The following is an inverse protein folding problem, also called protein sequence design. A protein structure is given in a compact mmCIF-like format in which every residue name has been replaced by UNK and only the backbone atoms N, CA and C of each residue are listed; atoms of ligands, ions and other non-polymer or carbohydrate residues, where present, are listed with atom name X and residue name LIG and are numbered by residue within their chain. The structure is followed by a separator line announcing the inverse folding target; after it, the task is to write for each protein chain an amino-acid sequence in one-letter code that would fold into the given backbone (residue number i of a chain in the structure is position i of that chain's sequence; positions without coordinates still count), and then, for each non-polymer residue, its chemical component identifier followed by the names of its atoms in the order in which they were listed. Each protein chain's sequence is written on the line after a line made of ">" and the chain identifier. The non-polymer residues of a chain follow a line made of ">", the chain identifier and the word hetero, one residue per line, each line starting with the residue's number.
data_IF_068497275027
#
_entry.id   IF_068497275027
#
_cell.length_a   1.000
_cell.length_b   1.000
_cell.length_c   1.000
_cell.angle_alpha   90.00
_cell.angle_beta   90.00
_cell.angle_gamma   90.00
#
_symmetry.space_group_name_H-M   'P 1'
#
loop_
_entity.id
_entity.type
_entity.pdbx_description
1 polymer ?
#
# COMPACT_ATOMS: atom_id res chain seq x y z
N UNK A 1 2.58 2.81 9.78
CA UNK A 1 2.17 4.44 9.39
C UNK A 1 1.28 4.16 8.23
N UNK A 2 0.20 4.38 8.85
CA UNK A 2 -1.21 4.56 7.61
C UNK A 2 -0.82 5.89 6.77
N UNK A 3 -1.13 6.03 5.24
CA UNK A 3 -1.30 7.03 4.43
C UNK A 3 -1.67 8.13 4.83
N UNK A 4 -2.86 8.38 5.44
CA UNK A 4 -3.76 9.35 5.66
C UNK A 4 -3.19 9.82 6.98
N UNK A 5 -2.66 9.09 7.80
CA UNK A 5 -1.79 9.64 9.15
C UNK A 5 -0.50 10.49 9.30
N UNK A 6 0.28 10.25 7.74
CA UNK A 6 1.38 10.74 7.33
C UNK A 6 0.99 11.84 6.70
N UNK A 7 -0.64 11.77 6.71
CA UNK A 7 -0.91 13.19 5.10
C UNK A 7 -1.43 14.43 6.17
N UNK A 8 -1.84 13.83 7.69
CA UNK A 8 -2.39 14.56 8.46
C UNK A 8 -1.27 15.69 9.13
N UNK A 9 -0.38 14.90 9.51
CA UNK A 9 0.93 15.40 10.15
C UNK A 9 1.74 16.45 8.66
N UNK A 10 1.39 16.03 7.68
CA UNK A 10 2.09 16.99 6.72
C UNK A 10 1.28 18.09 6.58
N UNK A 11 0.11 18.46 6.96
CA UNK A 11 -0.90 19.15 6.62
C UNK A 11 -1.40 19.83 7.87
N UNK A 12 -0.21 19.36 9.09
CA UNK A 12 -0.48 19.56 10.76
C UNK A 12 -1.73 19.77 11.23
N UNK A 13 -2.69 18.74 10.58
CA UNK A 13 -3.79 18.00 11.38
C UNK A 13 -3.90 17.10 11.96
N UNK A 14 -4.83 17.06 13.03
CA UNK A 14 -5.44 15.63 12.96
C UNK A 14 -5.93 14.77 12.27
N UNK A 15 -5.86 13.28 12.89
CA UNK A 15 -6.90 12.45 12.22
C UNK A 15 -8.05 12.64 12.42
N UNK A 16 -9.32 12.43 11.70
CA UNK A 16 -10.37 12.77 11.96
C UNK A 16 -10.75 14.39 11.80
N UNK A 17 -9.90 15.45 11.72
CA UNK A 17 -10.49 16.75 11.04
C UNK A 17 -10.76 16.64 9.71
N UNK A 18 -9.64 17.50 8.72
CA UNK A 18 -9.62 17.47 7.76
C UNK A 18 -9.39 16.36 7.22
N UNK A 19 -8.68 15.63 7.28
CA UNK A 19 -7.36 14.34 6.90
C UNK A 19 -8.50 12.87 7.94
N UNK A 20 -9.30 12.65 6.57
CA UNK A 20 -9.74 11.24 7.52
C UNK A 20 -10.09 9.76 6.75
N UNK A 21 -10.22 9.06 7.31
CA UNK A 21 -10.21 7.38 6.04
C UNK A 21 -11.63 7.22 6.96
N UNK A 22 -12.18 6.01 5.95
CA UNK A 22 -12.93 5.19 5.84
C UNK A 22 -12.64 3.73 5.24
N UNK A 23 -12.91 2.93 6.73
CA UNK A 23 -12.96 1.41 5.83
C UNK A 23 -13.71 0.61 6.37
N UNK A 24 -13.93 -0.31 6.01
CA UNK A 24 -15.04 -1.52 6.40
C UNK A 24 -15.11 -1.64 8.39
N UNK A 25 -16.53 -1.24 8.75
CA UNK A 25 -16.57 -0.94 10.40
C UNK A 25 -16.24 -0.07 10.71
N UNK A 26 -15.23 1.05 10.11
CA UNK A 26 -15.01 2.24 10.85
C UNK A 26 -15.11 3.35 9.34
N UNK A 27 -15.65 4.62 10.03
CA UNK A 27 -16.07 5.79 9.64
C UNK A 27 -15.69 6.74 10.70
N UNK A 28 -14.75 7.66 10.20
CA UNK A 28 -13.68 8.33 11.47
C UNK A 28 -14.21 10.32 10.34
N UNK A 29 -15.48 10.35 9.40
CA UNK A 29 -15.48 11.33 8.64
C UNK A 29 -16.22 12.27 9.56
N UNK A 30 -16.86 13.55 9.08
CA UNK A 30 -16.92 14.74 10.04
C UNK A 30 -17.38 15.81 9.38
N UNK A 31 -18.40 16.95 9.23
CA UNK A 31 -18.44 18.20 8.50
C UNK A 31 -17.59 18.99 8.53
N UNK A 32 -16.16 18.52 8.67
CA UNK A 32 -15.16 19.26 8.49
C UNK A 32 -13.97 18.01 7.70
N UNK A 33 -14.49 17.21 7.02
CA UNK A 33 -13.42 16.40 6.09
C UNK A 33 -13.85 17.27 5.09
N UNK A 34 -11.34 17.14 4.29
CA UNK A 34 -11.80 17.82 3.18
C UNK A 34 -10.97 16.73 2.41
N UNK A 35 -10.43 15.42 2.91
CA UNK A 35 -9.52 14.67 2.35
C UNK A 35 -9.99 13.78 2.88
N UNK A 36 -10.76 12.42 2.35
CA UNK A 36 -11.34 11.09 3.11
C UNK A 36 -9.93 10.24 2.03
N UNK A 37 -9.91 9.39 2.86
CA UNK A 37 -9.36 8.16 1.98
C UNK A 37 -9.92 7.08 2.36
N UNK A 38 -10.65 6.38 1.71
CA UNK A 38 -11.65 4.72 1.64
C UNK A 38 -10.95 3.69 0.73
N UNK A 39 -11.25 2.90 0.94
CA UNK A 39 -11.50 1.57 0.38
C UNK A 39 -12.37 1.34 -0.87
N UNK A 40 -11.57 1.01 -1.88
CA UNK A 40 -12.42 0.67 -3.12
C UNK A 40 -13.68 -0.17 -2.70
N UNK A 41 -14.07 -0.57 -1.56
CA UNK A 41 -15.05 -1.20 -1.18
C UNK A 41 -16.60 -0.40 -0.48
N UNK A 42 -15.49 0.14 0.22
CA UNK A 42 -16.33 1.98 0.82
C UNK A 42 -17.02 2.73 -0.25
N UNK A 43 -16.32 2.71 -1.31
CA UNK A 43 -16.46 4.19 -2.35
C UNK A 43 -17.96 3.16 -3.42
N UNK A 44 -17.45 1.77 -3.57
CA UNK A 44 -18.69 0.94 -4.26
C UNK A 44 -19.81 1.01 -3.50
N UNK A 45 -19.66 0.78 -2.07
CA UNK A 45 -20.67 1.20 -1.12
C UNK A 45 -21.51 2.73 -1.47
N UNK A 46 -20.71 3.61 -1.67
CA UNK A 46 -21.71 4.92 -1.47
C UNK A 46 -22.32 5.06 -3.09
N UNK A 47 -21.03 4.43 -4.23
CA UNK A 47 -22.23 4.90 -5.30
C UNK A 47 -23.83 3.89 -5.17
N UNK A 48 -23.51 3.30 -4.26
CA UNK A 48 -24.75 2.72 -4.15
C UNK A 48 -26.09 3.56 -3.53
N UNK A 49 -25.72 4.15 -2.75
CA UNK A 49 -26.79 5.39 -1.52
C UNK A 49 -26.84 6.83 -2.69
N UNK A 50 -25.38 7.31 -2.98
CA UNK A 50 -25.39 8.26 -4.22
C UNK A 50 -24.62 8.36 -5.43
N UNK A 51 -25.49 7.90 -6.20
CA UNK A 51 -24.93 7.46 -7.59
C UNK A 51 -24.11 8.52 -8.24
N UNK A 52 -24.17 9.97 -7.81
CA UNK A 52 -23.81 11.59 -8.58
C UNK A 52 -22.48 11.61 -7.90
N UNK A 53 -22.34 10.66 -6.53
CA UNK A 53 -20.95 11.08 -6.08
C UNK A 53 -20.63 12.96 -5.39
N UNK A 54 -22.22 13.75 -5.16
CA UNK A 54 -22.36 15.01 -5.26
C UNK A 54 -21.13 15.56 -4.18
N UNK A 55 -20.91 14.84 -3.13
CA UNK A 55 -19.58 15.46 -2.20
C UNK A 55 -18.18 15.45 -2.97
N UNK A 56 -17.99 15.05 -3.67
CA UNK A 56 -16.48 14.73 -4.28
C UNK A 56 -16.36 15.34 -5.70
N UNK A 57 -15.32 15.92 -5.84
CA UNK A 57 -14.82 16.27 -6.81
C UNK A 57 -13.23 16.23 -7.81
N UNK A 58 -12.05 16.65 -6.76
CA UNK A 58 -11.37 15.15 -7.44
C UNK A 58 -11.21 14.09 -6.26
N UNK A 59 -11.31 13.54 -7.13
CA UNK A 59 -11.14 11.74 -6.94
C UNK A 59 -9.67 11.23 -7.77
N UNK A 60 -8.97 10.76 -6.87
CA UNK A 60 -8.07 9.86 -6.82
C UNK A 60 -8.59 8.53 -6.82
N UNK A 61 -7.78 7.64 -7.83
CA UNK A 61 -8.08 5.80 -7.77
C UNK A 61 -6.46 6.00 -7.30
N UNK A 62 -5.88 5.36 -6.25
CA UNK A 62 -4.54 5.17 -6.13
C UNK A 62 -4.09 3.75 -6.50
N UNK A 63 -3.41 3.36 -7.21
CA UNK A 63 -3.20 2.27 -7.69
C UNK A 63 -4.34 0.81 -7.81
N UNK A 64 -4.69 1.24 -8.99
CA UNK A 64 -5.95 0.28 -9.30
C UNK A 64 -5.84 -1.00 -9.46
N UNK A 65 -5.63 -2.17 -8.47
CA UNK A 65 -4.88 -3.11 -8.90
C UNK A 65 -5.56 -3.82 -9.67
N UNK A 66 -4.90 -4.19 -10.45
CA UNK A 66 -5.18 -5.20 -11.53
C UNK A 66 -6.12 -5.97 -11.48
N UNK A 67 -7.18 -6.36 -12.30
CA UNK A 67 -7.81 -7.96 -11.94
C UNK A 67 -8.79 -7.85 -10.76
N UNK A 68 -9.29 -7.04 -9.69
CA UNK A 68 -9.90 -7.25 -9.07
C UNK A 68 -11.25 -7.03 -9.45
N UNK A 69 -12.16 -7.79 -8.95
CA UNK A 69 -13.93 -7.29 -9.14
C UNK A 69 -14.47 -6.02 -8.84
N UNK A 70 -14.10 -5.85 -7.81
CA UNK A 70 -14.39 -4.40 -7.38
C UNK A 70 -13.82 -2.89 -8.47
N UNK A 71 -12.15 -3.27 -8.29
CA UNK A 71 -11.72 -2.05 -8.95
C UNK A 71 -12.43 -2.50 -10.77
N UNK A 72 -12.74 -3.38 -10.70
CA UNK A 72 -13.03 -3.51 -12.59
C UNK A 72 -14.07 -2.40 -12.72
N UNK A 73 -15.51 -2.98 -11.47
CA UNK A 73 -16.50 -2.19 -11.78
C UNK A 73 -16.50 -0.71 -11.02
N UNK A 74 -15.75 -0.50 -10.22
CA UNK A 74 -15.63 1.00 -9.73
C UNK A 74 -14.65 1.43 -10.86
N UNK A 75 -14.06 1.21 -11.62
CA UNK A 75 -13.64 1.97 -12.84
C UNK A 75 -14.39 2.29 -14.33
N UNK A 76 -15.52 1.09 -14.14
CA UNK A 76 -16.54 1.14 -15.11
C UNK A 76 -17.35 2.77 -14.55
N UNK A 77 -18.16 2.69 -13.15
CA UNK A 77 -18.71 4.05 -12.21
C UNK A 77 -18.37 4.82 -12.29
N UNK A 78 -16.89 4.88 -12.35
CA UNK A 78 -16.09 6.61 -12.32
C UNK A 78 -15.91 6.90 -13.91
N UNK A 79 -15.69 6.39 -14.91
CA UNK A 79 -15.89 6.22 -15.96
C UNK A 79 -17.44 7.45 -16.89
N UNK A 80 -18.12 6.52 -16.04
CA UNK A 80 -19.74 6.97 -16.21
C UNK A 80 -20.08 8.32 -16.30
N UNK A 81 -19.32 8.05 -14.62
CA UNK A 81 -19.39 9.91 -14.23
C UNK A 81 -18.95 10.47 -14.44
N UNK A 82 -17.48 10.54 -14.56
CA UNK A 82 -16.93 11.77 -15.54
C UNK A 82 -17.38 12.17 -16.88
N UNK A 83 -18.03 11.26 -17.37
CA UNK A 83 -19.00 11.63 -18.97
C UNK A 83 -20.06 12.49 -18.31
N UNK A 84 -20.31 11.99 -17.40
CA UNK A 84 -21.94 12.68 -17.29
C UNK A 84 -21.21 14.00 -16.27
N UNK A 85 -20.36 14.25 -15.18
CA UNK A 85 -20.02 15.27 -14.81
C UNK A 85 -19.11 16.19 -15.23
N UNK A 86 -19.56 17.03 -16.08
CA UNK A 86 -18.29 18.54 -16.29
C UNK A 86 -17.31 18.87 -15.41
N UNK A 87 -17.88 18.91 -13.66
CA UNK A 87 -17.34 19.17 -12.91
C UNK A 87 -16.20 18.38 -11.77
N UNK A 88 -16.55 17.02 -12.39
CA UNK A 88 -15.92 15.81 -11.59
C UNK A 88 -14.54 15.67 -12.15
N UNK A 89 -13.63 15.82 -11.59
CA UNK A 89 -12.08 15.49 -11.69
C UNK A 89 -11.17 13.77 -10.94
N UNK A 90 -11.01 13.24 -12.26
CA UNK A 90 -10.58 12.08 -12.30
C UNK A 90 -9.08 11.76 -12.24
N UNK A 91 -8.10 11.66 -11.40
CA UNK A 91 -6.85 11.12 -11.71
C UNK A 91 -6.97 9.87 -11.06
N UNK A 92 -6.37 9.10 -12.36
CA UNK A 92 -6.11 7.32 -11.77
C UNK A 92 -4.25 7.54 -11.68
N UNK A 93 -3.69 6.83 -10.44
CA UNK A 93 -2.35 6.46 -10.06
C UNK A 93 -1.92 5.38 -10.34
N UNK A 94 -1.24 5.01 -11.46
CA UNK A 94 -0.96 3.62 -11.56
C UNK A 94 1.01 3.45 -11.57
N UNK A 95 1.29 2.42 -10.48
CA UNK A 95 2.74 1.82 -10.98
C UNK A 95 3.23 1.36 -11.86
N UNK A 96 2.18 0.54 -12.56
CA UNK A 96 2.28 -0.50 -13.78
C UNK A 96 2.55 0.24 -14.97
N UNK A 97 3.46 -0.02 -15.72
CA UNK A 97 3.76 0.44 -17.43
C UNK A 97 2.99 0.21 -18.34
N UNK A 98 1.82 -0.23 -18.00
CA UNK A 98 0.28 -0.03 -19.02
C UNK A 98 -0.31 1.18 -18.93
N UNK A 99 -0.09 2.18 -19.19
CA UNK A 99 -0.72 3.57 -18.87
C UNK A 99 -1.73 3.15 -20.41
N UNK A 100 -1.22 2.44 -21.51
CA UNK A 100 -1.73 2.67 -22.53
C UNK A 100 -3.34 2.21 -22.52
N UNK A 101 -3.00 1.13 -22.22
CA UNK A 101 -4.82 0.56 -21.59
C UNK A 101 -5.65 1.31 -20.43
N UNK A 102 -4.82 2.35 -19.69
CA UNK A 102 -6.12 2.99 -18.79
C UNK A 102 -5.95 4.53 -19.90
N UNK A 103 -5.36 4.40 -20.86
CA UNK A 103 -5.51 5.56 -22.21
C UNK A 103 -6.76 5.42 -22.91
N UNK A 104 -6.50 3.84 -23.71
CA UNK A 104 -7.46 3.39 -24.19
C UNK A 104 -9.28 3.98 -23.79
N UNK A 105 -8.92 3.45 -21.98
CA UNK A 105 -10.34 2.69 -21.87
C UNK A 105 -10.23 4.17 -21.09
N UNK A 106 -10.04 5.27 -20.88
CA UNK A 106 -10.80 6.38 -20.52
C UNK A 106 -10.63 7.26 -21.73
N UNK A 107 -10.77 6.83 -22.71
CA UNK A 107 -11.47 8.12 -23.82
C UNK A 107 -10.36 8.82 -24.06
N UNK A 108 -9.01 8.66 -24.50
CA UNK A 108 -7.74 9.04 -24.75
C UNK A 108 -7.25 9.94 -23.77
N UNK A 109 -7.80 9.92 -22.13
CA UNK A 109 -7.35 10.85 -21.39
C UNK A 109 -5.82 11.16 -20.99
N UNK A 110 -5.66 12.53 -20.72
CA UNK A 110 -4.06 12.57 -21.02
C UNK A 110 -2.93 11.94 -20.07
N UNK A 111 -1.59 11.54 -20.11
CA UNK A 111 -1.07 10.42 -19.80
C UNK A 111 0.05 11.26 -18.81
N UNK A 112 0.25 11.43 -17.29
CA UNK A 112 1.47 12.05 -16.87
C UNK A 112 2.02 11.39 -16.56
N UNK A 113 3.26 10.89 -16.76
CA UNK A 113 4.20 10.04 -17.06
C UNK A 113 5.54 10.54 -15.54
N UNK A 114 5.41 10.05 -14.34
CA UNK A 114 6.51 10.95 -13.70
C UNK A 114 7.39 9.91 -13.56
N UNK A 115 9.11 10.16 -13.83
CA UNK A 115 10.47 9.56 -14.27
C UNK A 115 10.44 8.49 -12.95
N UNK A 116 10.65 7.54 -12.41
CA UNK A 116 11.30 6.99 -11.58
C UNK A 116 12.66 7.25 -11.63
N UNK A 117 13.07 7.25 -10.32
CA UNK A 117 14.58 6.81 -9.87
C UNK A 117 14.72 5.61 -9.47
N UNK A 118 14.85 4.84 -10.55
CA UNK A 118 16.02 2.96 -9.70
C UNK A 118 17.32 3.78 -9.71
N UNK A 119 17.93 2.76 -8.55
CA UNK A 119 19.17 2.46 -8.03
C UNK A 119 18.92 1.47 -8.18
N UNK A 120 20.64 0.98 -9.05
CA UNK A 120 21.20 -0.33 -9.18
C UNK A 120 21.16 -1.53 -8.13
N UNK A 121 20.04 -2.56 -8.45
CA UNK A 121 20.01 -2.81 -7.44
C UNK A 121 21.06 -4.70 -8.12
N UNK A 122 21.88 -5.07 -7.08
CA UNK A 122 22.44 -6.17 -7.67
C UNK A 122 21.23 -7.47 -7.35
N UNK A 123 21.40 -8.91 -8.27
CA UNK A 123 19.77 -10.04 -8.18
C UNK A 123 21.26 -10.82 -7.50
N UNK A 124 20.74 -11.37 -6.70
CA UNK A 124 21.48 -12.72 -6.53
C UNK A 124 20.59 -14.04 -5.84
N UNK A 125 20.99 -15.18 -6.63
CA UNK A 125 20.31 -16.35 -6.59
C UNK A 125 20.95 -17.12 -5.69
N UNK A 126 20.02 -18.37 -5.01
CA UNK A 126 20.76 -19.62 -4.39
C UNK A 126 21.50 -20.60 -6.05
N UNK A 127 22.34 -21.45 -5.70
CA UNK A 127 22.85 -22.05 -6.77
C UNK A 127 22.15 -23.38 -6.98
N UNK A 128 21.21 -23.62 -5.65
CA UNK A 128 19.89 -24.81 -5.98
C UNK A 128 18.99 -24.57 -6.14
N UNK A 129 17.55 -25.21 -5.93
CA UNK A 129 16.44 -24.91 -5.52
C UNK A 129 16.06 -25.32 -3.83
N UNK A 130 16.05 -23.82 -2.75
CA UNK A 130 15.76 -24.49 -1.43
C UNK A 130 14.40 -24.97 -0.80
N UNK A 131 14.20 -26.22 -0.47
CA UNK A 131 13.60 -26.83 0.21
C UNK A 131 12.74 -26.00 1.14
N UNK A 132 13.37 -25.92 2.30
CA UNK A 132 12.82 -24.65 3.13
C UNK A 132 12.86 -23.19 3.21
N UNK A 133 12.61 -22.41 2.08
CA UNK A 133 12.73 -21.08 1.75
C UNK A 133 12.38 -20.13 3.46
N UNK A 134 11.55 -20.72 3.85
CA UNK A 134 11.40 -19.98 5.24
C UNK A 134 13.23 -20.16 6.29
N UNK A 135 13.08 -20.88 6.66
CA UNK A 135 14.53 -21.13 7.36
C UNK A 135 16.04 -20.21 6.52
N UNK A 136 15.73 -20.31 4.55
CA UNK A 136 16.59 -20.16 4.11
C UNK A 136 16.85 -18.57 4.13
N UNK A 137 15.37 -17.86 4.35
CA UNK A 137 15.56 -16.46 4.25
C UNK A 137 16.13 -15.68 5.76
N UNK A 138 15.21 -16.66 7.25
CA UNK A 138 15.66 -15.88 8.08
C UNK A 138 17.75 -15.98 8.27
N UNK A 139 17.82 -17.02 7.81
CA UNK A 139 19.51 -17.27 7.64
C UNK A 139 20.18 -16.62 6.67
N UNK A 140 19.72 -15.90 5.46
CA UNK A 140 19.97 -14.72 4.80
C UNK A 140 20.03 -13.43 5.45
N UNK A 141 18.88 -13.19 6.29
CA UNK A 141 18.68 -12.03 7.18
C UNK A 141 19.85 -11.89 8.23
N UNK A 142 20.65 -12.72 9.18
CA UNK A 142 21.50 -12.85 9.48
C UNK A 142 22.77 -12.47 8.90
N UNK A 143 22.94 -12.99 7.68
CA UNK A 143 23.95 -12.74 6.96
C UNK A 143 24.27 -11.90 6.64
N UNK A 144 22.85 -10.92 5.96
CA UNK A 144 23.12 -9.66 5.19
C UNK A 144 23.69 -8.21 6.63
N UNK A 145 23.48 -8.77 8.04
CA UNK A 145 23.02 -7.94 9.18
C UNK A 145 24.15 -8.03 9.40
N UNK A 146 24.98 -8.85 8.72
CA UNK A 146 26.50 -9.31 9.73
C UNK A 146 27.58 -8.90 9.40
N UNK A 147 27.79 -9.41 7.14
CA UNK A 147 28.28 -9.11 6.24
C UNK A 147 28.52 -7.76 5.55
N UNK A 148 27.18 -6.67 5.13
CA UNK A 148 26.94 -5.84 4.37
C UNK A 148 26.78 -4.85 5.07
N UNK A 149 27.26 -3.85 4.19
CA UNK A 149 27.16 -2.56 5.04
C UNK A 149 25.63 -2.14 5.93
N UNK A 150 25.44 -0.69 6.37
CA UNK A 150 24.25 -0.06 7.21
C UNK A 150 23.30 -0.20 6.21
N UNK A 151 22.60 -0.70 6.14
CA UNK A 151 20.91 -0.71 5.15
C UNK A 151 20.02 -1.36 6.36
N UNK A 152 18.78 -1.16 6.19
CA UNK A 152 17.64 -1.80 6.33
C UNK A 152 17.25 -2.80 5.43
N UNK A 153 16.82 -3.97 6.13
CA UNK A 153 16.35 -5.21 5.29
C UNK A 153 14.99 -5.45 5.49
N UNK A 154 14.26 -5.72 4.36
CA UNK A 154 12.99 -6.20 3.64
C UNK A 154 12.63 -7.73 2.91
N UNK A 155 12.29 -8.73 4.16
CA UNK A 155 12.39 -9.63 3.95
C UNK A 155 10.59 -10.00 3.43
N UNK A 156 9.81 -10.63 2.20
CA UNK A 156 8.85 -11.28 1.89
C UNK A 156 8.43 -12.90 2.61
N UNK A 157 7.35 -12.89 3.15
CA UNK A 157 7.13 -14.52 3.58
C UNK A 157 5.03 -14.37 3.09
N UNK A 158 4.57 -15.94 2.76
CA UNK A 158 3.50 -15.49 2.30
C UNK A 158 2.10 -15.39 3.32
N UNK A 159 2.64 -15.17 4.59
CA UNK A 159 1.42 -15.10 5.85
C UNK A 159 1.52 -14.81 7.05
N UNK A 160 0.67 -14.65 7.91
CA UNK A 160 1.01 -13.44 9.10
C UNK A 160 1.53 -14.89 10.25
N UNK A 161 1.15 -16.31 9.85
CA UNK A 161 1.91 -17.46 10.97
C UNK A 161 3.49 -17.11 10.41
N UNK A 162 3.90 -16.94 8.97
CA UNK A 162 5.65 -17.44 8.70
C UNK A 162 5.55 -15.51 9.49
N UNK A 163 5.28 -15.12 9.44
CA UNK A 163 5.88 -13.46 9.65
C UNK A 163 6.64 -13.22 11.33
N UNK A 164 5.34 -14.09 11.57
CA UNK A 164 5.27 -14.41 13.26
C UNK A 164 6.44 -15.13 13.63
N UNK A 165 6.35 -16.25 13.28
CA UNK A 165 7.42 -17.18 13.32
C UNK A 165 8.84 -16.82 13.77
N UNK A 166 9.05 -15.82 12.07
CA UNK A 166 10.26 -15.39 11.45
C UNK A 166 10.76 -14.61 13.02
N UNK A 167 9.46 -13.56 12.93
CA UNK A 167 9.68 -12.61 14.38
C UNK A 167 10.12 -13.15 15.60
N UNK A 168 9.64 -14.38 16.07
CA UNK A 168 9.75 -15.15 16.92
C UNK A 168 12.11 -15.64 16.75
N UNK A 169 11.78 -16.22 15.92
CA UNK A 169 13.06 -16.73 15.67
C UNK A 169 14.68 -15.79 15.97
N UNK A 170 14.04 -14.40 15.05
CA UNK A 170 15.23 -13.33 15.20
C UNK A 170 15.60 -12.93 16.14
N UNK A 171 14.08 -12.76 16.98
CA UNK A 171 14.63 -12.19 18.17
C UNK A 171 15.15 -12.76 18.98
N UNK A 172 15.10 -14.19 19.47
CA UNK A 172 15.60 -15.33 19.96
C UNK A 172 16.79 -15.48 19.32
N UNK A 173 17.56 -15.49 17.99
CA UNK A 173 18.61 -15.52 17.63
C UNK A 173 19.59 -14.45 17.92
N UNK A 174 18.87 -13.13 18.08
CA UNK A 174 19.44 -11.77 18.77
C UNK A 174 19.54 -11.96 19.87
N UNK A 175 18.85 -12.85 20.57
CA UNK A 175 19.38 -12.49 22.22
C UNK A 175 20.86 -13.66 22.51
N UNK A 176 20.87 -14.56 21.88
CA UNK A 176 21.80 -15.44 21.74
C UNK A 176 23.08 -14.77 21.15
N UNK A 177 23.33 -13.67 20.06
CA UNK A 177 23.97 -13.17 19.52
C UNK A 177 24.40 -11.89 20.13
N UNK A 178 23.70 -11.50 21.04
CA UNK A 178 23.00 -9.58 21.28
C UNK A 178 25.28 -9.07 21.68
N UNK A 179 25.97 -9.83 22.12
CA UNK A 179 27.15 -9.26 22.21
C UNK A 179 28.17 -9.39 21.48
N UNK A 180 27.94 -9.76 20.14
CA UNK A 180 28.66 -9.89 19.01
C UNK A 180 28.60 -9.54 17.60
N UNK A 181 26.72 -9.08 17.40
CA UNK A 181 26.25 -8.56 16.55
C UNK A 181 25.72 -7.13 17.04
N UNK A 182 25.59 -5.97 15.53
CA UNK A 182 25.09 -5.29 16.15
C UNK A 182 23.65 -4.73 16.23
N UNK A 183 22.64 -4.12 17.04
CA UNK A 183 21.05 -4.25 17.44
C UNK A 183 20.87 -4.29 16.13
N UNK A 184 19.44 -5.14 15.92
CA UNK A 184 18.65 -5.60 15.14
C UNK A 184 17.02 -4.86 15.23
N UNK A 185 16.53 -4.19 14.93
CA UNK A 185 15.18 -3.60 15.49
C UNK A 185 13.72 -4.58 14.43
N UNK A 186 13.01 -5.78 14.75
CA UNK A 186 12.35 -6.41 14.14
C UNK A 186 11.03 -5.57 13.82
N UNK A 187 10.78 -5.31 12.78
CA UNK A 187 9.16 -5.08 12.73
C UNK A 187 8.32 -6.22 11.91
N UNK A 188 7.57 -6.49 12.33
CA UNK A 188 6.58 -7.49 11.33
C UNK A 188 5.46 -6.40 10.98
N UNK A 189 4.83 -6.95 9.91
CA UNK A 189 3.85 -6.25 8.90
C UNK A 189 2.99 -6.92 8.50
N UNK A 190 1.50 -7.73 8.55
CA UNK A 190 0.67 -7.95 8.20
C UNK A 190 -0.82 -7.22 7.81
N UNK A 191 -1.56 -7.83 7.43
CA UNK A 191 -2.76 -7.02 7.44
C UNK A 191 -3.75 -7.22 8.20
N UNK A 192 -3.61 -8.29 9.29
CA UNK A 192 -4.36 -7.44 11.03
C UNK A 192 -3.78 -6.91 11.94
N UNK A 193 -2.56 -6.20 11.68
CA UNK A 193 -1.81 -5.48 12.81
C UNK A 193 -2.65 -4.01 12.88
N UNK A 194 -3.83 -3.30 12.60
CA UNK A 194 -4.64 -2.55 12.70
C UNK A 194 -5.93 -2.66 13.85
N UNK A 195 -5.92 -3.70 14.82
CA UNK A 195 -6.69 -3.80 15.78
C UNK A 195 -5.78 -4.29 17.23
N UNK A 196 -5.66 -2.78 17.67
CA UNK A 196 -5.42 -3.10 19.72
C UNK A 196 -5.05 -2.22 19.82
#
# INVERSE_FOLDING_TARGET
>A
MLVEARVADKVGVRVGDAVVYSIWFEDCTSGKTVIEYMTNRMLLREFMTEPNLAGYTPMIIDKPRECTLSTDILLGLVKDMARFRPDFWLLISSATMNAAKFWEYFDDAPIFNIPGRMYPVDLLYTTNPEANYFHAAVTTVFQIHTTQPKGDILVFFTGQNEIEGAQEILEETCQDLANKIGELVICPIHICQFTD
#
